data_IF_005086666777
#
_entry.id   IF_005086666777
#
_cell.length_a   1.000
_cell.length_b   1.000
_cell.length_c   1.000
_cell.angle_alpha   90.00
_cell.angle_beta   90.00
_cell.angle_gamma   90.00
#
_symmetry.space_group_name_H-M   'P 1'
#
loop_
_entity.id
_entity.type
_entity.pdbx_description
1 polymer ?
#
# COMPACT_ATOMS: atom_id res chain seq x y z
N UNK A 1 -27.97 -40.01 42.28
CA UNK A 1 -29.05 -40.41 43.13
C UNK A 1 -28.33 -39.86 44.30
N UNK A 2 -28.36 -38.40 44.67
CA UNK A 2 -27.25 -38.34 45.92
C UNK A 2 -28.42 -37.05 46.71
N UNK A 3 -29.46 -37.58 46.82
CA UNK A 3 -29.59 -36.91 48.33
C UNK A 3 -28.80 -36.59 49.12
N UNK A 4 -28.25 -35.68 49.18
CA UNK A 4 -28.03 -34.90 50.83
C UNK A 4 -29.26 -34.78 51.65
N UNK A 5 -28.81 -35.86 52.66
CA UNK A 5 -29.92 -35.55 54.17
C UNK A 5 -29.37 -34.10 54.53
N UNK A 6 -30.66 -32.96 54.42
CA UNK A 6 -30.69 -31.69 55.30
C UNK A 6 -30.03 -32.50 57.21
N UNK A 7 -29.13 -32.28 57.40
CA UNK A 7 -28.73 -32.35 58.58
C UNK A 7 -29.61 -30.69 59.53
N UNK A 8 -31.07 -31.97 59.72
CA UNK A 8 -31.24 -30.80 60.97
C UNK A 8 -30.43 -30.14 61.61
N UNK A 9 -29.87 -28.61 61.91
CA UNK A 9 -29.53 -27.54 62.29
C UNK A 9 -29.50 -27.09 64.01
N UNK A 10 -29.73 -27.93 64.51
CA UNK A 10 -29.87 -27.56 66.20
C UNK A 10 -28.75 -28.64 67.20
N UNK A 11 -28.41 -28.20 67.55
CA UNK A 11 -27.55 -28.64 69.19
C UNK A 11 -28.07 -29.56 70.22
N UNK A 12 -28.10 -29.88 70.52
CA UNK A 12 -29.16 -31.15 72.05
C UNK A 12 -27.82 -31.00 73.02
N UNK A 13 -28.66 -29.73 73.64
CA UNK A 13 -28.21 -29.51 74.94
C UNK A 13 -28.42 -29.85 76.18
N UNK A 14 -28.28 -30.20 76.98
CA UNK A 14 -29.75 -31.04 78.06
C UNK A 14 -29.97 -29.90 78.67
N UNK A 15 -31.07 -29.36 78.72
CA UNK A 15 -32.39 -28.15 78.73
C UNK A 15 -33.36 -27.87 77.80
N UNK A 16 -34.60 -27.31 77.97
CA UNK A 16 -35.65 -26.87 77.56
C UNK A 16 -35.59 -26.45 76.15
N UNK A 17 -34.47 -25.80 75.83
CA UNK A 17 -34.03 -24.67 75.11
C UNK A 17 -33.37 -25.18 73.85
N UNK A 18 -34.26 -25.05 72.61
CA UNK A 18 -32.90 -25.79 71.50
C UNK A 18 -32.12 -24.18 70.63
N UNK A 19 -30.77 -24.87 70.82
CA UNK A 19 -29.92 -23.71 69.93
C UNK A 19 -29.81 -23.73 68.34
N UNK A 20 -29.89 -23.01 68.15
CA UNK A 20 -29.59 -23.01 66.42
C UNK A 20 -27.71 -23.63 65.68
N UNK A 21 -27.43 -24.50 65.44
CA UNK A 21 -26.01 -25.10 65.10
C UNK A 21 -25.34 -24.08 64.31
N UNK A 22 -24.66 -23.93 65.64
CA UNK A 22 -23.52 -22.75 65.53
C UNK A 22 -21.98 -22.98 64.97
N UNK A 23 -21.93 -24.16 64.50
CA UNK A 23 -20.54 -25.29 64.22
C UNK A 23 -20.71 -24.54 62.65
N UNK A 24 -21.59 -23.85 62.07
CA UNK A 24 -21.38 -23.13 60.70
C UNK A 24 -20.80 -21.94 60.89
N UNK A 25 -20.36 -21.06 62.04
CA UNK A 25 -19.87 -19.65 62.30
C UNK A 25 -19.03 -19.67 62.68
N UNK A 26 -18.45 -21.38 63.42
CA UNK A 26 -16.76 -21.51 63.40
C UNK A 26 -16.35 -22.30 62.31
N UNK A 27 -16.43 -22.11 61.14
CA UNK A 27 -15.57 -22.98 59.92
C UNK A 27 -14.67 -21.42 60.28
N UNK A 28 -13.30 -21.98 60.11
CA UNK A 28 -12.51 -20.82 59.77
C UNK A 28 -12.57 -20.36 58.64
N UNK A 29 -12.48 -19.24 58.59
CA UNK A 29 -12.11 -17.42 57.34
C UNK A 29 -11.14 -17.96 56.36
N UNK A 30 -9.93 -18.51 56.78
CA UNK A 30 -9.17 -18.91 56.66
C UNK A 30 -9.06 -20.35 55.46
N UNK A 31 -8.80 -19.58 54.06
CA UNK A 31 -9.05 -21.45 52.88
C UNK A 31 -7.74 -22.56 53.67
N UNK A 32 -8.61 -23.43 53.45
CA UNK A 32 -6.80 -24.22 53.81
C UNK A 32 -5.61 -24.53 52.90
N UNK A 33 -4.57 -24.47 53.68
CA UNK A 33 -3.31 -24.05 53.24
C UNK A 33 -2.93 -24.91 51.75
N UNK A 34 -3.67 -26.27 51.72
CA UNK A 34 -3.45 -27.11 50.14
C UNK A 34 -3.69 -26.28 48.80
N UNK A 35 -5.48 -25.17 49.31
CA UNK A 35 -6.34 -24.71 48.52
C UNK A 35 -5.17 -23.17 48.23
N UNK A 36 -5.27 -22.31 49.02
CA UNK A 36 -4.12 -21.61 49.07
C UNK A 36 -2.65 -21.37 48.10
N UNK A 37 -2.15 -22.66 48.24
CA UNK A 37 -1.14 -23.09 47.26
C UNK A 37 -1.61 -23.06 45.87
N UNK A 38 -2.90 -23.87 45.63
CA UNK A 38 -3.27 -24.62 44.36
C UNK A 38 -3.85 -23.04 43.23
N UNK A 39 -4.25 -22.10 44.26
CA UNK A 39 -4.78 -20.88 43.68
C UNK A 39 -3.66 -20.05 43.56
N UNK A 40 -2.14 -20.16 44.32
CA UNK A 40 -1.08 -19.41 43.95
C UNK A 40 -0.21 -20.12 42.39
N UNK A 41 -0.54 -21.26 42.43
CA UNK A 41 0.31 -21.63 41.39
C UNK A 41 -0.62 -21.47 39.77
N UNK A 42 -1.93 -21.39 40.04
CA UNK A 42 -2.82 -21.36 39.24
C UNK A 42 -2.66 -19.62 38.30
N UNK A 43 -2.14 -18.27 39.57
CA UNK A 43 -2.25 -17.43 39.21
C UNK A 43 -0.61 -16.95 38.93
N UNK A 44 0.50 -17.81 39.12
CA UNK A 44 1.42 -17.73 38.73
C UNK A 44 1.67 -18.28 37.42
N UNK A 45 0.73 -19.34 37.15
CA UNK A 45 0.76 -19.86 35.50
C UNK A 45 0.03 -18.87 34.57
N UNK A 46 -1.09 -18.11 34.63
CA UNK A 46 -1.67 -17.35 34.31
C UNK A 46 -0.75 -15.84 34.19
N UNK A 47 0.13 -15.63 34.90
CA UNK A 47 0.73 -14.72 34.70
C UNK A 47 2.16 -15.25 33.95
N UNK A 48 2.42 -15.97 34.00
CA UNK A 48 3.57 -16.28 33.01
C UNK A 48 2.45 -16.78 31.57
N UNK A 49 1.70 -17.15 31.26
CA UNK A 49 0.60 -17.21 30.45
C UNK A 49 0.83 -16.04 29.29
N UNK A 50 -0.05 -15.18 30.13
CA UNK A 50 0.17 -14.07 30.02
C UNK A 50 1.18 -12.98 29.17
N UNK A 51 2.12 -13.12 30.19
CA UNK A 51 3.62 -12.73 29.83
C UNK A 51 4.23 -13.01 28.67
N UNK A 52 4.07 -14.24 28.32
CA UNK A 52 4.47 -14.88 27.14
C UNK A 52 3.60 -14.14 26.00
N UNK A 53 2.53 -14.39 26.57
CA UNK A 53 1.75 -13.76 25.19
C UNK A 53 1.77 -12.18 25.20
N UNK A 54 2.04 -11.14 25.76
CA UNK A 54 2.04 -10.25 25.74
C UNK A 54 3.47 -9.83 24.88
N UNK A 55 4.75 -10.91 25.36
CA UNK A 55 5.47 -10.70 24.73
C UNK A 55 5.62 -10.73 23.23
N UNK A 56 5.36 -12.12 22.77
CA UNK A 56 4.72 -12.76 21.55
C UNK A 56 4.26 -11.52 20.77
N UNK A 57 3.00 -11.05 21.53
CA UNK A 57 2.58 -10.00 20.43
C UNK A 57 3.46 -8.32 20.40
N UNK A 58 4.10 -7.91 21.36
CA UNK A 58 4.98 -6.80 21.28
C UNK A 58 6.25 -6.94 20.48
N UNK A 59 6.53 -8.53 20.21
CA UNK A 59 7.84 -8.66 19.20
C UNK A 59 7.19 -8.68 17.65
N UNK A 60 6.09 -9.42 17.58
CA UNK A 60 5.73 -9.70 16.17
C UNK A 60 4.98 -7.71 15.83
N UNK A 61 4.50 -7.07 16.25
CA UNK A 61 4.59 -5.64 16.18
C UNK A 61 5.91 -5.22 15.89
N UNK A 62 6.66 -5.10 16.87
CA UNK A 62 8.00 -4.39 17.17
C UNK A 62 8.78 -4.95 15.59
N UNK A 63 9.10 -5.97 15.14
CA UNK A 63 9.73 -6.61 14.34
C UNK A 63 8.94 -6.69 12.61
N UNK A 64 7.60 -7.08 12.82
CA UNK A 64 6.46 -6.58 11.70
C UNK A 64 6.96 -5.36 11.22
N UNK A 65 6.92 -4.25 11.97
CA UNK A 65 6.98 -2.93 11.28
C UNK A 65 8.74 -2.82 10.76
N UNK A 66 9.32 -3.10 11.26
CA UNK A 66 11.00 -3.48 10.50
C UNK A 66 11.04 -4.03 9.77
N UNK A 67 10.25 -5.32 9.13
CA UNK A 67 10.10 -6.06 8.02
C UNK A 67 9.86 -5.39 6.71
N UNK A 68 8.37 -4.83 7.43
CA UNK A 68 7.72 -3.95 6.32
C UNK A 68 8.64 -3.41 5.59
N UNK A 69 9.13 -2.13 6.33
CA UNK A 69 10.58 -1.23 5.89
C UNK A 69 11.26 -1.62 5.53
N UNK A 70 11.84 -2.74 5.52
CA UNK A 70 13.19 -3.54 5.05
C UNK A 70 12.39 -4.10 3.43
N UNK A 71 11.54 -4.63 3.28
CA UNK A 71 10.66 -5.02 2.16
C UNK A 71 10.60 -3.88 1.79
N UNK A 72 9.61 -2.12 1.78
CA UNK A 72 9.96 -1.45 1.45
C UNK A 72 10.95 -0.89 0.81
N UNK A 73 12.11 -0.70 1.60
CA UNK A 73 13.84 -0.33 0.94
C UNK A 73 14.33 -1.26 -0.14
N UNK A 74 13.78 -2.16 -0.27
CA UNK A 74 14.56 -3.30 -1.00
C UNK A 74 13.31 -3.15 -2.63
N UNK A 75 12.52 -3.11 -2.29
CA UNK A 75 11.06 -2.51 -3.39
C UNK A 75 11.98 -1.46 -3.75
N UNK A 76 12.05 -0.05 -3.01
CA UNK A 76 13.07 1.43 -3.49
C UNK A 76 14.37 0.71 -4.16
N UNK A 77 14.99 -0.04 -4.26
CA UNK A 77 16.23 -0.53 -4.63
C UNK A 77 16.09 -1.00 -6.02
N UNK A 78 15.01 -1.48 -6.32
CA UNK A 78 14.97 -1.58 -7.71
C UNK A 78 14.35 -0.73 -9.14
N UNK A 79 14.34 -1.05 -10.26
CA UNK A 79 14.46 -0.45 -11.09
C UNK A 79 13.74 0.83 -11.16
N UNK A 80 13.76 1.85 -11.05
CA UNK A 80 12.84 3.01 -10.76
C UNK A 80 12.05 2.69 -12.58
N UNK A 81 10.65 3.60 -12.14
CA UNK A 81 9.58 3.71 -13.25
C UNK A 81 10.20 4.25 -14.25
N UNK A 82 11.34 4.72 -14.02
CA UNK A 82 12.15 6.01 -15.25
C UNK A 82 12.80 5.54 -15.84
N UNK A 83 13.70 4.03 -15.72
CA UNK A 83 14.39 3.70 -16.32
C UNK A 83 13.70 2.82 -17.68
N UNK A 84 12.55 2.71 -17.52
CA UNK A 84 11.52 2.02 -18.80
C UNK A 84 10.23 2.76 -18.93
N UNK A 85 10.60 4.39 -19.25
CA UNK A 85 9.60 5.32 -19.80
C UNK A 85 9.90 4.60 -21.21
N UNK A 86 8.44 5.30 -22.10
CA UNK A 86 8.24 4.82 -23.24
C UNK A 86 8.39 6.56 -23.91
N UNK A 87 9.18 6.65 -24.57
CA UNK A 87 9.79 7.72 -25.08
C UNK A 87 8.27 8.07 -26.17
N UNK A 88 7.28 9.37 -26.10
CA UNK A 88 6.48 9.94 -26.60
C UNK A 88 6.85 10.58 -28.13
N UNK A 89 7.43 11.59 -28.11
CA UNK A 89 7.92 11.75 -29.57
C UNK A 89 8.12 11.03 -30.51
N UNK A 90 8.68 10.02 -29.98
CA UNK A 90 9.09 8.55 -30.76
C UNK A 90 7.88 7.49 -31.26
N UNK A 91 6.47 7.97 -30.65
CA UNK A 91 5.27 7.00 -30.94
C UNK A 91 4.31 8.03 -31.74
N UNK A 92 5.23 9.64 -31.84
CA UNK A 92 4.24 10.41 -32.42
C UNK A 92 3.41 9.43 -34.06
N UNK A 93 2.09 9.51 -34.40
CA UNK A 93 1.85 8.91 -36.07
C UNK A 93 1.65 7.60 -36.34
N UNK A 94 2.33 7.00 -35.13
CA UNK A 94 2.04 5.56 -35.06
C UNK A 94 0.51 5.37 -34.40
N UNK A 95 -0.72 4.12 -35.29
CA UNK A 95 -1.57 3.33 -35.07
C UNK A 95 -1.45 2.81 -33.66
N UNK A 96 -2.93 2.52 -32.83
CA UNK A 96 -2.78 1.41 -31.92
C UNK A 96 -1.72 -0.03 -31.67
N UNK A 97 -2.24 -0.51 -33.12
CA UNK A 97 -1.33 -1.60 -33.32
C UNK A 97 0.40 -1.13 -33.70
N UNK A 98 0.49 0.09 -33.94
CA UNK A 98 2.04 0.27 -33.98
C UNK A 98 2.68 0.79 -32.79
N UNK A 99 2.06 1.15 -31.91
CA UNK A 99 2.24 1.29 -30.62
C UNK A 99 2.32 -0.08 -29.74
N UNK A 100 1.71 -0.62 -30.06
CA UNK A 100 1.65 -2.24 -29.02
C UNK A 100 2.68 -2.64 -29.63
N UNK A 101 3.18 -2.78 -31.06
CA UNK A 101 4.16 -3.14 -32.08
C UNK A 101 5.36 -2.73 -30.54
N UNK A 102 5.35 -1.69 -30.73
CA UNK A 102 6.87 -1.21 -30.38
C UNK A 102 6.83 -1.14 -28.94
N UNK A 103 6.18 -1.55 -27.93
CA UNK A 103 6.09 -2.20 -27.02
C UNK A 103 6.57 -3.33 -25.96
N UNK A 104 5.61 -4.05 -27.34
CA UNK A 104 6.06 -5.90 -27.41
C UNK A 104 7.94 -5.75 -27.95
N UNK A 105 8.29 -5.01 -28.67
CA UNK A 105 9.94 -5.33 -29.15
C UNK A 105 10.43 -4.66 -28.07
N UNK A 106 10.07 -3.93 -26.89
CA UNK A 106 10.92 -3.35 -25.79
C UNK A 106 10.74 -4.94 -24.91
N UNK A 107 10.11 -5.71 -24.51
CA UNK A 107 10.40 -6.56 -23.91
C UNK A 107 9.38 -6.68 -22.70
N UNK A 108 8.68 -5.62 -22.51
CA UNK A 108 7.91 -5.23 -21.23
C UNK A 108 6.89 -5.85 -21.22
N UNK A 109 6.61 -6.59 -19.85
CA UNK A 109 5.12 -7.28 -19.23
C UNK A 109 4.36 -5.75 -19.30
N UNK A 110 3.18 -5.89 -20.12
CA UNK A 110 2.27 -4.90 -20.25
C UNK A 110 0.84 -5.32 -20.05
N UNK A 111 -0.20 -5.03 -19.23
CA UNK A 111 -1.16 -5.37 -19.71
C UNK A 111 -2.19 -4.37 -20.22
N UNK A 112 -2.82 -4.87 -20.72
CA UNK A 112 -4.14 -3.71 -21.89
C UNK A 112 -5.45 -3.91 -20.89
N UNK A 113 -5.88 -2.72 -19.77
CA UNK A 113 -6.66 -2.41 -19.29
C UNK A 113 -7.39 -1.82 -19.84
N UNK A 114 -7.19 -1.47 -21.09
CA UNK A 114 -8.75 -1.31 -22.13
C UNK A 114 -9.46 -2.08 -22.89
N UNK A 115 -8.70 -3.43 -23.04
CA UNK A 115 -9.11 -4.14 -23.66
C UNK A 115 -9.94 -5.15 -22.61
N UNK A 116 -9.47 -5.45 -21.48
CA UNK A 116 -10.23 -5.72 -20.07
C UNK A 116 -11.34 -5.42 -19.84
N UNK A 117 -11.43 -3.56 -20.12
CA UNK A 117 -13.29 -2.87 -19.83
C UNK A 117 -13.95 -3.29 -21.08
N UNK A 118 -13.58 -4.06 -21.97
CA UNK A 118 -14.46 -3.78 -23.46
C UNK A 118 -14.24 -2.79 -24.17
N UNK A 119 -13.23 -1.91 -24.22
CA UNK A 119 -13.02 -0.58 -24.66
C UNK A 119 -13.21 -0.85 -26.34
N UNK A 120 -13.67 -0.58 -27.29
CA UNK A 120 -13.77 -0.37 -28.51
C UNK A 120 -13.36 1.14 -29.21
N UNK A 121 -13.45 1.60 -28.65
CA UNK A 121 -13.42 3.24 -29.41
C UNK A 121 -11.89 3.21 -29.78
N UNK A 122 -10.99 2.47 -29.79
CA UNK A 122 -9.99 2.38 -30.40
C UNK A 122 -8.54 2.92 -29.32
N UNK A 123 -8.89 3.52 -28.26
CA UNK A 123 -7.92 3.73 -27.06
C UNK A 123 -7.24 3.34 -26.82
N UNK A 124 -5.83 3.49 -25.92
CA UNK A 124 -4.97 2.27 -25.18
C UNK A 124 -5.22 3.06 -23.58
N UNK A 125 -4.90 1.99 -22.86
CA UNK A 125 -4.97 2.38 -21.58
C UNK A 125 -4.22 1.27 -21.06
N UNK A 126 -2.68 1.01 -21.02
CA UNK A 126 -1.44 0.13 -21.08
C UNK A 126 -0.97 0.87 -19.89
N UNK A 127 -0.79 -0.59 -18.90
CA UNK A 127 -0.10 -0.80 -17.59
C UNK A 127 1.30 -1.75 -17.99
N UNK A 128 2.34 -0.40 -17.81
CA UNK A 128 3.50 -1.53 -17.73
C UNK A 128 3.73 -2.52 -16.10
N UNK A 129 4.27 -3.25 -16.34
CA UNK A 129 3.81 -4.22 -14.90
C UNK A 129 5.37 -4.28 -14.27
N UNK A 130 5.79 -4.21 -13.01
CA UNK A 130 7.03 -4.86 -12.56
C UNK A 130 7.49 -6.26 -12.98
N UNK A 131 8.59 -6.62 -13.16
CA UNK A 131 9.45 -7.89 -13.57
C UNK A 131 8.57 -8.96 -12.71
N UNK A 132 8.42 -8.82 -11.48
CA UNK A 132 8.00 -10.06 -10.42
C UNK A 132 6.96 -9.67 -10.06
N UNK A 133 5.62 -8.72 -10.49
CA UNK A 133 4.30 -8.77 -10.64
C UNK A 133 3.43 -9.14 -11.62
N UNK A 134 3.16 -10.72 -11.27
CA UNK A 134 2.01 -11.40 -12.71
C UNK A 134 0.91 -10.48 -12.81
N UNK A 135 -0.02 -10.61 -14.00
CA UNK A 135 -1.16 -9.90 -14.56
C UNK A 135 -2.14 -9.74 -13.70
N UNK A 136 -2.71 -11.20 -13.01
CA UNK A 136 -3.42 -11.23 -11.63
C UNK A 136 -3.29 -10.94 -10.74
N UNK A 137 -2.03 -10.88 -10.26
CA UNK A 137 -1.62 -10.12 -8.82
C UNK A 137 -1.76 -8.51 -8.89
N UNK A 138 -1.43 -7.67 -10.13
CA UNK A 138 -1.48 -6.68 -10.40
C UNK A 138 -2.81 -5.53 -10.01
N UNK A 139 -3.81 -6.63 -11.51
CA UNK A 139 -4.98 -6.43 -11.16
C UNK A 139 -5.42 -6.38 -10.06
N UNK A 140 -5.58 -7.04 -9.04
CA UNK A 140 -6.41 -7.36 -7.25
C UNK A 140 -5.31 -5.97 -6.63
N UNK A 141 -4.48 -5.79 -6.79
CA UNK A 141 -3.41 -4.56 -6.37
C UNK A 141 -4.26 -2.88 -7.05
N UNK A 142 -4.46 -3.00 -8.32
CA UNK A 142 -4.39 -1.95 -8.91
C UNK A 142 -6.12 -1.68 -8.27
N UNK A 143 -7.02 -2.73 -8.59
CA UNK A 143 -8.86 -2.29 -7.61
C UNK A 143 -8.64 -1.64 -6.36
N UNK A 144 -7.64 -1.49 -5.59
CA UNK A 144 -7.48 -0.58 -4.34
C UNK A 144 -6.50 -0.57 -4.27
N UNK A 145 -5.67 0.44 -4.58
CA UNK A 145 -4.53 1.12 -4.93
C UNK A 145 -4.01 1.93 -3.35
N UNK A 146 -4.98 2.29 -2.90
CA UNK A 146 -4.78 3.51 -1.72
C UNK A 146 -4.56 2.37 -0.10
N UNK A 147 -5.88 1.25 -0.62
CA UNK A 147 -5.80 -0.14 0.93
C UNK A 147 -4.69 -1.22 0.77
N UNK A 148 -3.51 -0.65 -0.35
CA UNK A 148 -2.30 -1.39 -0.08
C UNK A 148 -1.50 -1.14 1.19
N UNK A 149 -0.62 -2.23 1.69
CA UNK A 149 0.59 -1.79 2.58
C UNK A 149 1.55 -0.86 1.95
N UNK A 150 2.13 -0.45 2.30
CA UNK A 150 3.77 0.28 2.19
C UNK A 150 4.53 -0.47 1.30
N UNK A 151 5.09 -2.05 1.54
CA UNK A 151 5.14 -3.08 0.59
C UNK A 151 4.33 -3.41 -0.39
N UNK A 152 3.46 -3.89 -0.70
CA UNK A 152 2.99 -3.77 -1.98
C UNK A 152 2.63 -3.06 -2.67
N UNK A 153 2.63 -1.51 -2.05
CA UNK A 153 2.12 0.09 -3.04
C UNK A 153 4.19 0.09 -3.46
N UNK A 154 5.01 -0.14 -2.77
CA UNK A 154 6.38 0.11 -3.40
C UNK A 154 6.39 -1.25 -4.43
N UNK A 155 6.01 -2.51 -4.31
CA UNK A 155 6.01 -3.10 -5.02
C UNK A 155 5.62 -3.21 -6.53
N UNK A 156 4.49 -2.71 -6.51
CA UNK A 156 3.14 -2.14 -7.53
C UNK A 156 3.92 -0.92 -8.64
N UNK A 157 4.20 0.07 -7.58
CA UNK A 157 4.27 1.38 -8.40
C UNK A 157 5.59 1.67 -8.67
N UNK A 158 6.46 1.23 -7.99
CA UNK A 158 8.35 1.15 -8.32
C UNK A 158 8.36 0.36 -9.47
N UNK A 159 8.48 0.46 -10.74
CA UNK A 159 9.13 0.01 -11.90
C UNK A 159 7.70 0.00 -13.08
N UNK A 160 6.32 0.73 -12.25
CA UNK A 160 5.25 0.48 -13.10
C UNK A 160 4.79 2.02 -13.63
N UNK A 161 4.45 1.82 -15.01
CA UNK A 161 3.30 3.16 -15.09
C UNK A 161 2.33 2.59 -16.25
N UNK A 162 1.44 4.12 -16.09
CA UNK A 162 0.60 3.77 -17.37
C UNK A 162 0.54 4.92 -18.38
N UNK A 163 -0.42 4.01 -19.60
CA UNK A 163 -0.01 4.61 -20.81
C UNK A 163 -1.40 5.15 -21.44
N UNK A 164 -1.94 6.36 -21.46
CA UNK A 164 -2.93 6.16 -22.33
C UNK A 164 -2.61 6.93 -22.94
N UNK A 165 -3.51 6.39 -24.53
CA UNK A 165 -3.98 7.24 -25.43
C UNK A 165 -5.10 7.23 -26.25
N UNK A 166 -5.50 8.23 -26.50
CA UNK A 166 -6.82 8.36 -27.44
C UNK A 166 -6.77 8.50 -28.31
N UNK A 167 -7.61 7.88 -29.47
CA UNK A 167 -7.56 7.90 -30.55
C UNK A 167 -8.05 8.78 -31.52
N UNK A 168 -7.77 9.80 -32.24
CA UNK A 168 -8.15 11.10 -32.60
C UNK A 168 -7.60 12.27 -33.90
N UNK A 169 -7.72 12.95 -34.19
CA UNK A 169 -7.07 13.71 -35.47
C UNK A 169 -6.05 14.18 -34.89
N UNK A 170 -5.70 14.50 -33.66
CA UNK A 170 -4.57 14.86 -32.62
C UNK A 170 -3.93 14.05 -31.88
N UNK A 171 -2.81 13.56 -31.90
CA UNK A 171 -1.82 12.98 -31.18
C UNK A 171 -2.36 13.79 -29.41
N UNK A 172 -2.88 12.51 -28.92
CA UNK A 172 -3.07 12.93 -27.03
C UNK A 172 -1.97 11.82 -26.23
N UNK A 173 -1.21 11.94 -26.29
CA UNK A 173 -0.37 10.45 -25.52
C UNK A 173 -0.21 11.13 -23.75
N UNK A 174 -0.01 10.26 -22.97
CA UNK A 174 0.22 10.43 -21.35
C UNK A 174 0.86 9.65 -20.69
N UNK A 175 1.69 9.27 -20.47
CA UNK A 175 2.54 8.24 -19.60
C UNK A 175 2.49 8.83 -17.50
N UNK A 176 1.68 7.91 -17.38
CA UNK A 176 1.68 8.37 -15.41
C UNK A 176 2.51 7.43 -14.49
N UNK A 177 3.21 7.64 -13.51
CA UNK A 177 3.69 6.86 -13.33
C UNK A 177 4.31 7.44 -11.71
N UNK A 178 4.54 6.70 -10.10
CA UNK A 178 5.34 6.79 -9.26
C UNK A 178 6.52 7.01 -9.40
N UNK A 179 7.52 8.25 -8.77
CA UNK A 179 8.88 8.11 -8.78
C UNK A 179 9.00 8.26 -7.10
N UNK A 180 10.11 7.56 -7.00
CA UNK A 180 10.30 7.34 -5.36
C UNK A 180 11.74 8.22 -5.62
N UNK A 181 12.77 8.45 -6.23
CA UNK A 181 14.04 8.75 -6.72
C UNK A 181 14.21 10.23 -6.70
N UNK A 182 13.71 10.99 -7.31
CA UNK A 182 13.90 12.34 -7.34
C UNK A 182 14.16 12.97 -6.15
N UNK A 183 13.40 12.82 -5.10
CA UNK A 183 13.39 13.31 -3.77
C UNK A 183 12.11 14.66 -3.60
N UNK A 184 12.21 15.59 -4.65
CA UNK A 184 10.94 16.84 -4.91
C UNK A 184 10.56 16.78 -5.71
N UNK A 185 9.38 17.50 -5.80
CA UNK A 185 8.47 17.37 -6.76
C UNK A 185 9.15 18.08 -8.37
N UNK A 186 9.80 19.42 -7.83
CA UNK A 186 10.41 20.01 -8.77
C UNK A 186 11.90 19.04 -9.35
N UNK A 187 12.12 18.25 -8.41
CA UNK A 187 13.36 17.52 -9.15
C UNK A 187 12.82 16.54 -10.27
N UNK A 188 11.93 16.27 -10.11
CA UNK A 188 10.63 14.63 -10.46
C UNK A 188 10.61 15.36 -12.02
N UNK A 189 9.92 16.74 -12.14
CA UNK A 189 9.70 17.47 -13.14
C UNK A 189 10.63 17.51 -13.74
N UNK A 190 11.93 18.02 -13.38
CA UNK A 190 13.00 17.54 -14.50
C UNK A 190 13.51 16.84 -14.74
N UNK A 191 13.82 15.66 -14.07
CA UNK A 191 14.34 14.73 -14.23
C UNK A 191 13.35 14.17 -15.42
N UNK A 192 11.77 14.27 -15.28
CA UNK A 192 11.34 13.53 -16.09
C UNK A 192 11.32 14.58 -18.01
N UNK A 193 11.43 15.88 -17.53
CA UNK A 193 12.10 16.00 -18.53
C UNK A 193 13.29 15.93 -19.58
N UNK A 194 14.19 15.76 -18.70
CA UNK A 194 15.51 15.15 -19.35
C UNK A 194 15.43 13.95 -19.98
N UNK A 195 14.71 13.03 -19.28
CA UNK A 195 14.36 11.44 -19.46
C UNK A 195 13.76 11.08 -21.20
N UNK A 196 12.93 11.98 -21.38
CA UNK A 196 12.63 11.76 -22.43
C UNK A 196 12.51 12.53 -23.64
N UNK A 197 14.10 13.43 -22.83
CA UNK A 197 14.95 14.19 -23.97
C UNK A 197 13.97 15.74 -24.47
N UNK A 198 13.46 16.14 -23.73
CA UNK A 198 12.66 17.23 -23.89
C UNK A 198 13.80 18.17 -24.32
N UNK A 199 13.90 18.97 -24.85
CA UNK A 199 14.69 20.60 -25.08
C UNK A 199 14.16 21.36 -23.71
N UNK A 200 14.94 21.67 -22.92
CA UNK A 200 14.75 22.53 -21.84
C UNK A 200 14.95 24.16 -22.34
N UNK A 201 15.15 24.54 -23.68
CA UNK A 201 15.42 25.57 -24.22
C UNK A 201 13.77 26.33 -24.85
N UNK A 202 12.93 25.37 -24.82
CA UNK A 202 11.69 25.79 -25.18
C UNK A 202 10.47 25.29 -23.78
N UNK A 203 11.09 25.26 -22.50
CA UNK A 203 10.83 24.61 -21.44
C UNK A 203 10.06 26.17 -20.91
N UNK A 204 9.08 26.41 -20.30
CA UNK A 204 8.41 28.05 -19.83
C UNK A 204 8.89 27.93 -18.42
N UNK A 205 8.48 28.46 -17.94
CA UNK A 205 8.69 28.85 -15.91
C UNK A 205 7.61 27.68 -15.57
N UNK A 206 8.34 27.08 -14.62
CA UNK A 206 7.56 25.93 -13.96
C UNK A 206 6.67 26.73 -12.83
N UNK A 207 5.18 26.28 -13.17
CA UNK A 207 4.35 26.51 -12.50
C UNK A 207 3.53 25.66 -11.78
N UNK A 208 2.01 26.23 -10.45
CA UNK A 208 1.52 25.19 -10.02
C UNK A 208 -0.03 25.27 -10.33
N UNK A 209 -0.50 24.42 -10.81
CA UNK A 209 -2.09 24.44 -10.95
C UNK A 209 -3.23 24.61 -10.20
N UNK A 210 -4.39 24.90 -10.61
CA UNK A 210 -5.23 24.29 -9.36
C UNK A 210 -5.71 23.05 -8.70
N UNK A 211 -5.21 22.37 -9.29
CA UNK A 211 -5.42 20.83 -8.70
C UNK A 211 -3.56 20.95 -7.53
N UNK A 212 -2.72 22.08 -7.44
CA UNK A 212 -1.75 21.79 -6.28
C UNK A 212 -0.34 20.79 -7.41
N UNK A 213 -1.05 20.50 -8.33
CA UNK A 213 0.65 20.05 -9.26
C UNK A 213 1.69 21.15 -9.78
N UNK A 214 2.84 21.01 -9.56
CA UNK A 214 3.98 21.73 -10.14
C UNK A 214 4.21 20.92 -11.61
N UNK A 215 3.82 22.04 -12.62
CA UNK A 215 4.32 21.46 -13.73
C UNK A 215 5.27 22.78 -14.77
N UNK A 216 5.29 21.91 -15.59
CA UNK A 216 6.15 22.65 -16.53
C UNK A 216 5.94 22.59 -17.97
N UNK A 217 5.90 23.40 -18.88
CA UNK A 217 5.41 22.82 -20.33
C UNK A 217 6.42 23.49 -21.81
N UNK A 218 6.19 22.84 -22.66
CA UNK A 218 7.00 23.71 -24.13
C UNK A 218 6.94 23.10 -24.85
N UNK A 219 7.47 22.72 -25.95
CA UNK A 219 7.34 22.13 -27.49
C UNK A 219 8.54 20.92 -27.56
N UNK A 220 8.43 20.39 -28.51
CA UNK A 220 8.76 19.39 -29.13
C UNK A 220 8.49 19.25 -30.25
N UNK A 221 9.85 18.82 -31.13
CA UNK A 221 9.57 18.28 -32.62
C UNK A 221 9.51 17.24 -33.17
N UNK A 222 8.09 16.71 -33.46
CA UNK A 222 8.11 15.20 -33.68
C UNK A 222 7.60 14.84 -35.14
N UNK A 223 8.47 14.22 -35.64
CA UNK A 223 8.36 13.88 -37.52
C UNK A 223 8.08 15.53 -38.10
N UNK A 224 6.81 15.94 -38.84
CA UNK A 224 7.02 17.26 -39.45
C UNK A 224 6.05 18.24 -39.21
N UNK A 225 5.99 17.79 -38.08
CA UNK A 225 5.18 18.65 -37.22
C UNK A 225 5.75 18.86 -35.79
N UNK A 226 5.08 20.38 -34.96
CA UNK A 226 5.95 20.83 -33.51
C UNK A 226 4.58 20.28 -32.59
N UNK A 227 4.67 19.47 -31.69
CA UNK A 227 4.09 19.16 -30.11
C UNK A 227 4.37 20.36 -28.43
N UNK A 228 3.12 20.08 -28.48
CA UNK A 228 3.33 20.70 -26.98
C UNK A 228 3.47 19.23 -25.76
N UNK A 229 4.35 19.54 -25.12
CA UNK A 229 4.49 18.64 -23.64
C UNK A 229 4.60 19.69 -22.85
N UNK A 230 3.91 18.81 -21.82
CA UNK A 230 3.50 19.19 -20.44
C UNK A 230 4.03 17.94 -19.05
N UNK A 231 5.34 18.41 -18.47
CA UNK A 231 5.26 17.29 -17.21
C UNK A 231 4.78 18.37 -16.15
N UNK A 232 4.27 17.15 -15.20
CA UNK A 232 3.10 17.58 -14.43
C UNK A 232 4.04 16.54 -12.96
N UNK A 233 3.79 17.01 -11.85
CA UNK A 233 4.14 16.47 -10.19
C UNK A 233 3.49 16.61 -9.28
N UNK A 234 3.14 15.84 -8.15
CA UNK A 234 2.91 15.92 -6.86
C UNK A 234 3.18 15.17 -6.29
N UNK A 235 3.26 15.46 -5.10
CA UNK A 235 3.08 14.25 -4.14
C UNK A 235 2.34 13.19 -4.00
N UNK A 236 3.12 12.07 -3.41
CA UNK A 236 2.37 10.65 -3.99
C UNK A 236 1.24 10.38 -3.00
N UNK A 237 1.34 11.00 -2.19
CA UNK A 237 -0.04 11.28 -1.12
C UNK A 237 -0.87 12.37 -1.35
N UNK A 238 -0.76 12.83 -2.22
CA UNK A 238 -2.00 13.43 -2.85
C UNK A 238 -3.09 12.76 -3.42
N UNK A 239 -2.12 11.89 -4.02
CA UNK A 239 -2.96 10.80 -5.27
C UNK A 239 -3.59 9.21 -4.40
N UNK A 240 -3.05 9.31 -3.51
CA UNK A 240 -2.72 8.01 -2.54
C UNK A 240 -2.69 7.92 -1.23
N UNK A 241 -3.48 7.83 -0.57
CA UNK A 241 -3.52 7.61 1.23
C UNK A 241 -2.67 6.19 1.65
N UNK A 242 -1.76 5.87 1.12
CA UNK A 242 -0.75 5.05 1.64
C UNK A 242 0.01 5.34 2.60
N UNK A 243 0.03 4.68 4.13
CA UNK A 243 0.59 4.91 4.81
C UNK A 243 2.11 3.95 5.24
N UNK A 244 3.11 4.61 5.37
CA UNK A 244 4.69 4.17 5.40
C UNK A 244 5.64 4.71 3.98
N UNK A 245 4.64 4.39 2.79
CA UNK A 245 5.48 5.30 2.14
C UNK A 245 6.82 6.49 2.12
N UNK A 246 7.78 7.15 2.08
CA UNK A 246 8.70 7.96 1.58
C UNK A 246 7.56 9.54 1.55
N UNK A 247 7.96 10.48 2.50
CA UNK A 247 7.20 11.59 2.24
C UNK A 247 7.78 12.29 0.76
N UNK A 248 8.73 11.91 -0.10
CA UNK A 248 9.68 12.21 -0.72
C UNK A 248 8.79 11.48 -2.56
N UNK A 249 7.91 10.67 -2.09
CA UNK A 249 7.30 10.11 -3.40
C UNK A 249 6.73 10.97 -3.94
N UNK A 250 6.84 11.02 -5.13
CA UNK A 250 6.31 11.79 -5.98
C UNK A 250 5.25 11.02 -7.38
N UNK A 251 4.22 11.74 -7.51
CA UNK A 251 3.41 11.37 -8.55
C UNK A 251 3.77 12.08 -9.94
N UNK A 252 3.89 11.71 -10.94
CA UNK A 252 4.46 12.32 -12.13
C UNK A 252 3.73 11.77 -13.81
N UNK A 253 3.11 13.19 -14.15
CA UNK A 253 2.59 12.54 -15.37
C UNK A 253 2.94 13.41 -16.47
N UNK A 254 2.98 12.69 -17.72
CA UNK A 254 3.80 13.07 -18.60
C UNK A 254 2.23 13.31 -20.06
N UNK A 255 2.52 14.30 -20.34
CA UNK A 255 1.38 14.49 -21.70
C UNK A 255 2.38 15.11 -22.43
N UNK A 256 1.90 14.67 -24.19
CA UNK A 256 2.33 15.03 -25.31
C UNK A 256 1.10 15.42 -25.88
N UNK A 257 0.78 16.39 -26.38
CA UNK A 257 -0.51 16.89 -27.31
C UNK A 257 -0.05 17.59 -28.05
N UNK A 258 -1.25 17.53 -29.83
CA UNK A 258 -1.29 18.49 -30.90
C UNK A 258 -1.83 19.78 -30.88
#
# INVERSE_FOLDING_TARGET
>A
MFFNARKNGYDAGDGPVRYLDGSSLTRPLEAPRPQMLAMAAFVLAAAVIGGVFLFNVIDNVTHSAERARATVEQNLARPASMASLPNLASLVGLNAEGVKAAFAESGWSIADKGALSGDESGNLDLIKLPDDVSEAQALLMYSNVSGLSAADATLLLNGSWQFTWEAGDSANMRVKYADFSSGSVEAAVQTAIASEGFDPATAGEMAVDESGNTFQEGTVAAGDATYHWRVSAIKLSSVYDIKGLPDTAVYVGIRLYA
#
